data_IF_730248456388
#
_entry.id   IF_730248456388
#
_cell.length_a   1.000
_cell.length_b   1.000
_cell.length_c   1.000
_cell.angle_alpha   90.00
_cell.angle_beta   90.00
_cell.angle_gamma   90.00
#
_symmetry.space_group_name_H-M   'P 1'
#
loop_
_entity.id
_entity.type
_entity.pdbx_description
1 polymer ?
#
# COMPACT_ATOMS: atom_id res chain seq x y z
N UNK A 1 5.46 18.98 3.98
CA UNK A 1 6.56 18.07 2.77
C UNK A 1 6.71 18.80 1.44
N UNK A 2 5.80 20.25 1.61
CA UNK A 2 6.35 21.45 0.24
C UNK A 2 7.61 22.53 0.99
N UNK A 3 8.47 21.65 1.43
CA UNK A 3 9.85 22.90 1.94
C UNK A 3 10.19 22.99 1.17
N UNK A 4 10.51 24.60 -0.02
CA UNK A 4 10.93 24.98 -0.70
C UNK A 4 12.38 25.20 -0.31
N UNK A 5 13.01 25.43 0.91
CA UNK A 5 14.28 25.74 1.42
C UNK A 5 14.85 24.11 1.59
N UNK A 6 14.11 23.15 1.82
CA UNK A 6 14.73 21.83 1.68
C UNK A 6 15.40 21.20 0.92
N UNK A 7 15.17 21.17 -0.27
CA UNK A 7 15.76 20.99 -1.73
C UNK A 7 15.85 21.93 -2.40
N UNK A 8 17.33 21.38 -3.62
CA UNK A 8 17.88 22.37 -4.39
C UNK A 8 17.04 22.91 -5.69
N UNK A 9 15.83 21.94 -5.52
CA UNK A 9 15.16 22.45 -6.64
C UNK A 9 13.72 21.52 -6.18
N UNK A 10 12.37 21.99 -6.64
CA UNK A 10 10.98 22.01 -5.99
C UNK A 10 10.22 22.14 -7.36
N UNK A 11 8.95 21.44 -7.43
CA UNK A 11 8.50 21.00 -8.54
C UNK A 11 7.11 20.90 -8.23
N UNK A 12 6.20 21.65 -8.44
CA UNK A 12 4.73 21.20 -8.05
C UNK A 12 3.93 21.04 -9.12
N UNK A 13 4.46 19.58 -9.65
CA UNK A 13 3.45 19.21 -11.03
C UNK A 13 2.87 18.04 -10.58
N UNK A 14 2.09 17.64 -11.18
CA UNK A 14 1.24 16.18 -10.86
C UNK A 14 2.13 15.23 -10.95
N UNK A 15 2.28 14.10 -9.52
CA UNK A 15 2.48 12.69 -9.59
C UNK A 15 1.74 12.10 -10.69
N UNK A 16 2.44 11.95 -12.12
CA UNK A 16 1.83 11.05 -12.82
C UNK A 16 3.10 10.55 -13.75
N UNK A 17 3.37 9.51 -14.33
CA UNK A 17 4.17 8.83 -15.03
C UNK A 17 5.20 9.88 -15.80
N UNK A 18 3.77 10.92 -17.09
CA UNK A 18 4.91 12.01 -17.46
C UNK A 18 5.34 13.09 -16.99
N UNK A 19 5.50 13.81 -16.40
CA UNK A 19 5.48 14.58 -15.42
C UNK A 19 7.29 14.37 -14.75
N UNK A 20 6.73 13.07 -14.09
CA UNK A 20 8.10 12.52 -13.45
C UNK A 20 9.12 12.06 -14.13
N UNK A 21 8.78 11.49 -15.33
CA UNK A 21 9.64 11.14 -16.16
C UNK A 21 10.77 12.35 -17.11
N UNK A 22 9.55 13.26 -17.30
CA UNK A 22 10.38 14.46 -17.67
C UNK A 22 10.97 15.49 -16.91
N UNK A 23 10.74 15.50 -15.43
CA UNK A 23 11.88 16.14 -14.42
C UNK A 23 13.03 15.36 -14.61
N UNK A 24 13.05 13.98 -14.77
CA UNK A 24 14.19 13.13 -14.38
C UNK A 24 15.03 13.29 -15.67
N UNK A 25 14.14 13.28 -17.18
CA UNK A 25 15.13 13.59 -18.35
C UNK A 25 16.06 15.36 -17.94
N UNK A 26 15.29 16.31 -17.75
CA UNK A 26 15.68 17.57 -17.53
C UNK A 26 16.97 17.56 -16.90
N UNK A 27 16.65 17.02 -15.27
CA UNK A 27 17.67 17.28 -13.97
C UNK A 27 18.72 16.17 -14.59
N UNK A 28 18.72 15.07 -15.73
CA UNK A 28 19.48 13.92 -15.39
C UNK A 28 19.82 13.61 -13.97
N UNK A 29 18.73 13.11 -13.31
CA UNK A 29 18.76 12.65 -12.34
C UNK A 29 19.67 11.06 -12.34
N UNK A 30 20.31 10.62 -11.29
CA UNK A 30 20.95 9.46 -11.21
C UNK A 30 20.38 8.26 -10.92
N UNK A 31 18.93 8.59 -9.74
CA UNK A 31 17.73 7.60 -9.46
C UNK A 31 17.38 8.80 -8.48
N UNK A 32 16.34 7.95 -8.13
CA UNK A 32 14.69 8.48 -8.03
C UNK A 32 14.67 7.21 -6.27
N UNK A 33 14.17 8.35 -5.50
CA UNK A 33 13.45 7.75 -4.81
C UNK A 33 11.65 7.92 -3.91
N UNK A 34 10.97 6.75 -4.16
CA UNK A 34 9.66 6.99 -4.15
C UNK A 34 9.00 6.67 -2.63
N UNK A 35 9.78 6.02 -1.89
CA UNK A 35 9.06 5.61 -0.63
C UNK A 35 8.36 6.55 0.17
N UNK A 36 9.15 7.68 0.05
CA UNK A 36 8.90 9.30 0.84
C UNK A 36 7.59 9.67 0.74
N UNK A 37 6.95 9.38 -0.55
CA UNK A 37 6.03 10.12 -1.28
C UNK A 37 4.33 9.92 -1.17
N UNK A 38 4.28 8.62 -0.15
CA UNK A 38 3.22 8.34 -0.06
C UNK A 38 2.79 7.27 -1.24
N UNK A 39 1.39 7.12 -1.28
CA UNK A 39 1.11 5.76 -1.83
C UNK A 39 0.55 6.17 -3.33
N UNK A 40 0.57 7.58 -3.52
CA UNK A 40 0.41 8.66 -4.94
C UNK A 40 1.86 8.41 -5.59
N UNK A 41 2.94 8.40 -4.90
CA UNK A 41 4.67 7.79 -5.33
C UNK A 41 4.77 6.79 -5.84
N UNK A 42 4.04 6.05 -4.68
CA UNK A 42 4.54 4.33 -4.43
C UNK A 42 3.68 3.33 -5.85
N UNK A 43 2.82 4.21 -5.92
CA UNK A 43 1.51 3.51 -7.62
C UNK A 43 2.82 3.72 -8.32
N UNK A 44 3.66 4.39 -8.58
CA UNK A 44 4.38 4.76 -9.79
C UNK A 44 5.83 4.29 -10.38
N UNK A 45 5.78 3.46 -8.96
CA UNK A 45 6.74 2.21 -8.94
C UNK A 45 7.13 1.34 -10.31
N UNK A 46 5.97 0.12 -10.49
CA UNK A 46 6.35 -0.38 -11.45
C UNK A 46 5.92 0.55 -13.06
N UNK A 47 5.00 1.72 -12.88
CA UNK A 47 5.21 2.09 -14.33
C UNK A 47 6.18 2.62 -14.69
N UNK A 48 6.76 3.38 -13.56
CA UNK A 48 7.87 3.84 -13.78
C UNK A 48 9.24 3.26 -14.11
N UNK A 49 9.11 2.02 -13.47
CA UNK A 49 10.65 1.04 -13.62
C UNK A 49 9.99 0.33 -15.18
N UNK A 50 8.95 0.06 -15.92
CA UNK A 50 8.77 -0.12 -16.98
C UNK A 50 9.32 1.43 -17.79
N UNK A 51 8.95 2.27 -17.87
CA UNK A 51 9.32 3.72 -18.77
C UNK A 51 11.02 3.64 -18.19
N UNK A 52 11.37 3.61 -17.78
CA UNK A 52 12.90 4.18 -17.14
C UNK A 52 13.53 2.76 -18.05
N UNK A 53 13.29 1.71 -18.12
CA UNK A 53 13.60 0.68 -19.37
C UNK A 53 13.86 0.76 -20.60
N UNK A 54 12.37 1.42 -21.48
CA UNK A 54 12.53 2.53 -22.82
C UNK A 54 12.91 3.38 -22.61
N UNK A 55 14.02 4.21 -22.01
CA UNK A 55 14.60 5.13 -21.71
C UNK A 55 16.14 5.05 -21.53
N UNK A 56 16.49 3.61 -21.39
CA UNK A 56 17.89 3.85 -20.74
C UNK A 56 18.28 3.59 -22.55
N UNK A 57 17.86 2.97 -23.66
CA UNK A 57 18.89 3.74 -24.77
C UNK A 57 19.24 5.07 -24.80
N UNK A 58 18.10 6.03 -24.41
CA UNK A 58 18.38 7.18 -24.98
C UNK A 58 19.55 7.87 -24.08
N UNK A 59 20.32 7.38 -23.14
CA UNK A 59 21.33 8.05 -22.34
C UNK A 59 21.05 7.76 -20.49
N UNK A 60 19.39 7.78 -20.80
CA UNK A 60 18.80 7.95 -19.13
C UNK A 60 19.99 6.41 -18.43
N UNK A 61 20.63 6.68 -17.65
CA UNK A 61 20.99 5.69 -16.79
C UNK A 61 20.67 6.02 -15.23
N UNK A 62 19.22 5.93 -15.21
CA UNK A 62 18.76 6.19 -13.58
C UNK A 62 17.94 4.69 -13.18
N UNK A 63 18.40 4.89 -11.51
CA UNK A 63 17.73 3.79 -11.10
C UNK A 63 16.75 4.28 -10.08
N UNK A 64 15.57 3.49 -9.98
CA UNK A 64 14.69 3.15 -8.66
C UNK A 64 15.52 2.95 -7.44
N UNK A 65 15.85 3.90 -6.60
CA UNK A 65 16.75 3.98 -5.16
C UNK A 65 15.53 3.36 -4.21
N UNK A 66 16.15 2.48 -3.16
CA UNK A 66 15.84 1.81 -1.77
C UNK A 66 15.23 0.73 -2.11
N UNK A 67 14.02 0.31 -1.30
CA UNK A 67 12.93 -0.86 -2.14
C UNK A 67 12.66 -0.64 -3.32
N UNK A 68 12.93 -2.04 -3.46
CA UNK A 68 12.98 -3.26 -4.53
C UNK A 68 11.22 -2.51 -5.85
N UNK A 69 10.75 -2.40 -6.75
CA UNK A 69 9.41 -2.44 -7.39
C UNK A 69 8.99 -4.22 -6.99
N UNK A 70 9.87 -5.04 -6.85
CA UNK A 70 9.04 -5.94 -6.52
C UNK A 70 8.73 -6.43 -4.82
N UNK A 71 9.60 -5.68 -4.24
CA UNK A 71 9.23 -5.71 -2.95
C UNK A 71 8.16 -4.68 -2.41
N UNK A 72 7.79 -3.22 -3.30
CA UNK A 72 6.89 -2.52 -3.39
C UNK A 72 5.55 -3.35 -3.50
N UNK A 73 5.85 -4.25 -4.72
CA UNK A 73 4.41 -4.97 -5.15
C UNK A 73 3.95 -6.06 -4.28
N UNK A 74 5.10 -6.87 -3.90
CA UNK A 74 4.70 -7.69 -2.61
C UNK A 74 4.42 -7.21 -1.56
N UNK A 75 4.66 -6.16 -0.96
CA UNK A 75 4.08 -5.36 0.09
C UNK A 75 2.22 -4.91 -0.20
N UNK A 76 2.35 -4.34 -1.30
CA UNK A 76 1.06 -3.82 -1.81
C UNK A 76 0.33 -5.20 -1.93
N UNK A 77 0.47 -5.81 -2.92
CA UNK A 77 -0.52 -6.69 -2.97
C UNK A 77 -0.96 -7.93 -2.52
N UNK A 78 -1.85 -7.91 -2.05
CA UNK A 78 -2.53 -8.88 -0.70
C UNK A 78 -2.15 -10.06 -0.63
N UNK A 79 -2.47 -11.02 -2.03
CA UNK A 79 -1.88 -12.11 -2.59
C UNK A 79 -0.65 -12.39 -2.06
N UNK A 80 0.56 -11.94 -2.77
CA UNK A 80 1.87 -11.63 -2.40
C UNK A 80 2.11 -11.38 -0.93
N UNK A 81 1.67 -10.80 -0.79
CA UNK A 81 1.93 -10.46 0.93
C UNK A 81 1.55 -11.43 2.20
N UNK A 82 0.30 -12.05 2.03
CA UNK A 82 -0.15 -12.97 2.50
C UNK A 82 1.00 -14.41 2.31
N UNK A 83 1.58 -14.60 0.92
CA UNK A 83 2.59 -15.74 0.88
C UNK A 83 3.70 -15.42 1.50
N UNK A 84 4.00 -14.07 1.22
CA UNK A 84 5.32 -13.39 1.92
C UNK A 84 5.19 -13.89 3.30
N UNK A 85 4.45 -13.13 3.90
CA UNK A 85 4.06 -13.87 5.76
C UNK A 85 3.92 -14.89 6.08
N UNK A 86 3.25 -15.79 5.36
CA UNK A 86 3.47 -17.57 5.39
C UNK A 86 4.57 -18.05 5.42
N UNK A 87 5.72 -17.71 4.67
CA UNK A 87 6.80 -17.92 4.14
C UNK A 87 7.78 -17.56 5.01
N UNK A 88 7.86 -16.58 5.67
CA UNK A 88 8.27 -15.57 6.98
C UNK A 88 7.78 -16.53 8.48
N UNK A 89 6.68 -17.00 8.40
CA UNK A 89 6.29 -17.57 9.86
C UNK A 89 5.55 -16.02 10.71
N UNK A 90 5.11 -15.27 10.04
CA UNK A 90 4.34 -14.00 10.49
C UNK A 90 2.85 -14.46 10.46
N UNK A 91 2.43 -14.08 11.55
CA UNK A 91 1.00 -13.94 11.62
C UNK A 91 0.46 -12.96 11.63
N UNK A 92 -0.98 -12.85 10.44
CA UNK A 92 -1.52 -12.10 9.89
C UNK A 92 -3.44 -12.64 10.69
N UNK A 93 -3.99 -11.40 10.53
CA UNK A 93 -5.53 -11.47 10.89
C UNK A 93 -5.76 -12.72 9.85
N UNK A 94 -7.05 -13.29 9.98
CA UNK A 94 -7.43 -13.99 8.95
C UNK A 94 -8.53 -12.92 8.21
N UNK A 95 -8.72 -13.23 7.06
CA UNK A 95 -9.02 -12.39 6.43
C UNK A 95 -9.60 -12.85 4.69
N UNK A 96 -10.24 -12.43 4.19
CA UNK A 96 -10.19 -12.28 2.71
C UNK A 96 -10.93 -11.31 2.25
N UNK A 97 -11.17 -11.80 0.74
CA UNK A 97 -12.03 -10.24 -0.14
C UNK A 97 -13.17 -10.80 -0.47
N UNK A 98 -14.65 -10.40 -0.81
CA UNK A 98 -15.96 -10.38 -1.61
C UNK A 98 -15.70 -8.87 -2.33
N UNK A 99 -16.60 -9.74 -3.56
CA UNK A 99 -16.93 -8.65 -4.76
C UNK A 99 -19.02 -8.85 -4.76
N UNK A 100 -19.14 -9.88 -3.98
CA UNK A 100 -20.55 -9.80 -3.76
C UNK A 100 -21.05 -9.63 -2.63
N UNK A 101 -22.79 -8.94 -2.21
CA UNK A 101 -22.74 -9.36 -0.60
C UNK A 101 -22.99 -10.59 0.27
N UNK A 102 -23.46 -11.42 -0.54
CA UNK A 102 -23.13 -13.16 -0.52
C UNK A 102 -21.74 -13.60 0.15
N UNK A 103 -20.42 -12.99 -1.00
CA UNK A 103 -19.11 -13.35 -0.41
C UNK A 103 -19.02 -13.13 1.08
N UNK A 104 -19.45 -11.30 1.08
CA UNK A 104 -18.85 -10.82 2.24
C UNK A 104 -19.80 -11.26 3.58
N UNK A 105 -20.83 -12.14 3.51
CA UNK A 105 -21.90 -12.30 4.47
C UNK A 105 -20.94 -13.68 4.90
N UNK A 106 -20.98 -14.83 4.01
CA UNK A 106 -19.92 -15.95 4.48
C UNK A 106 -18.63 -15.57 4.89
N UNK A 107 -17.99 -14.90 4.07
CA UNK A 107 -16.30 -14.26 4.51
C UNK A 107 -16.40 -13.72 6.42
N UNK A 108 -17.65 -13.15 6.28
CA UNK A 108 -17.82 -12.66 8.24
C UNK A 108 -18.29 -13.95 9.08
N UNK A 109 -19.28 -14.58 8.32
CA UNK A 109 -19.97 -15.54 9.18
C UNK A 109 -18.87 -17.18 9.66
N UNK A 110 -17.09 -17.14 8.66
CA UNK A 110 -16.77 -18.28 8.84
C UNK A 110 -15.42 -17.24 9.76
N UNK A 111 -14.91 -16.27 9.82
CA UNK A 111 -14.30 -15.39 10.66
C UNK A 111 -14.84 -15.54 12.34
N UNK A 112 -15.76 -14.83 11.99
CA UNK A 112 -16.55 -14.46 13.27
C UNK A 112 -16.51 -12.92 13.57
N UNK A 113 -17.26 -12.77 14.36
CA UNK A 113 -17.13 -11.20 14.65
C UNK A 113 -16.84 -10.88 15.96
N UNK A 114 -16.27 -9.78 15.90
CA UNK A 114 -16.42 -8.72 15.48
C UNK A 114 -15.51 -8.94 14.17
N UNK A 115 -15.76 -8.21 12.84
CA UNK A 115 -14.85 -8.02 11.79
C UNK A 115 -14.56 -6.37 10.94
N UNK A 116 -13.79 -6.38 10.47
CA UNK A 116 -13.27 -5.35 9.79
C UNK A 116 -13.54 -4.91 8.53
N UNK A 117 -14.41 -4.17 8.24
CA UNK A 117 -14.87 -4.80 6.39
C UNK A 117 -14.15 -2.81 5.90
N UNK A 118 -13.58 -3.20 4.45
CA UNK A 118 -13.04 -1.83 4.41
C UNK A 118 -12.55 -2.56 2.84
N UNK A 119 -12.59 -0.68 2.31
CA UNK A 119 -12.57 -1.22 0.34
C UNK A 119 -11.10 -1.39 0.15
N UNK A 120 -10.67 -2.14 -1.07
CA UNK A 120 -9.47 -2.64 -1.40
C UNK A 120 -9.11 -1.46 -1.74
N UNK A 121 -9.79 -0.30 -2.24
CA UNK A 121 -9.01 0.89 -3.24
C UNK A 121 -8.85 2.14 -2.26
N UNK A 122 -9.10 2.43 -0.76
CA UNK A 122 -9.61 3.40 0.23
C UNK A 122 -8.07 4.10 0.86
N UNK A 123 -8.14 5.23 0.49
CA UNK A 123 -6.37 5.56 1.39
C UNK A 123 -7.62 6.09 2.77
N UNK A 124 -6.67 6.43 4.01
CA UNK A 124 -7.45 7.21 5.08
C UNK A 124 -8.65 6.58 5.71
N UNK A 125 -8.33 5.25 6.04
CA UNK A 125 -10.10 4.81 6.63
C UNK A 125 -11.35 5.47 5.93
N UNK A 126 -11.35 5.75 5.00
CA UNK A 126 -12.99 6.29 4.57
C UNK A 126 -13.59 4.80 3.92
N UNK A 127 -15.12 4.67 4.69
CA UNK A 127 -15.55 3.68 4.42
C UNK A 127 -15.16 2.25 5.05
N UNK A 128 -14.09 2.70 5.92
CA UNK A 128 -13.90 1.35 6.66
C UNK A 128 -14.76 1.30 7.97
N UNK A 129 -15.43 -0.21 8.57
CA UNK A 129 -16.08 -0.14 9.51
C UNK A 129 -15.76 -1.33 10.06
N UNK A 130 -16.31 -0.99 11.69
CA UNK A 130 -16.08 -2.27 12.70
C UNK A 130 -17.56 -3.10 12.80
N UNK A 131 -17.72 -4.18 12.11
CA UNK A 131 -18.73 -4.60 12.32
C UNK A 131 -18.88 -6.05 13.51
N UNK A 132 -20.09 -5.48 14.52
CA UNK A 132 -19.84 -6.72 15.86
C UNK A 132 -21.11 -7.37 15.57
N UNK A 133 -21.78 -7.69 14.55
CA UNK A 133 -22.52 -8.59 14.36
C UNK A 133 -23.43 -8.90 13.16
N UNK A 134 -24.11 -9.68 12.98
CA UNK A 134 -24.63 -9.84 11.56
C UNK A 134 -26.05 -8.75 10.96
N UNK A 135 -26.42 -7.71 12.25
CA UNK A 135 -27.25 -7.12 11.93
C UNK A 135 -27.11 -5.80 11.35
N UNK A 136 -25.42 -5.01 11.66
CA UNK A 136 -24.74 -4.20 11.53
C UNK A 136 -24.20 -4.37 9.77
N UNK A 137 -23.43 -5.58 10.21
CA UNK A 137 -23.02 -5.91 8.50
C UNK A 137 -24.32 -5.87 7.34
N UNK A 138 -25.72 -6.22 8.03
CA UNK A 138 -26.68 -5.89 6.65
C UNK A 138 -27.00 -5.02 6.51
N UNK A 139 -26.97 -4.21 7.48
CA UNK A 139 -27.08 -2.85 7.19
C UNK A 139 -26.11 -2.12 6.38
N UNK A 140 -24.73 -2.28 6.44
CA UNK A 140 -23.25 -1.56 5.85
C UNK A 140 -23.73 -2.06 4.95
N UNK A 141 -23.95 -3.33 4.23
CA UNK A 141 -24.11 -3.70 2.99
C UNK A 141 -25.27 -3.12 1.86
N UNK A 142 -26.52 -2.75 2.44
CA UNK A 142 -27.29 -1.93 2.05
C UNK A 142 -27.22 -0.59 1.36
N UNK A 143 -26.00 -0.13 1.95
CA UNK A 143 -25.19 1.40 1.87
C UNK A 143 -24.45 1.01 1.38
N UNK A 144 -23.48 -0.10 0.94
CA UNK A 144 -22.23 -0.91 0.30
C UNK A 144 -22.32 -0.42 -1.22
N UNK A 145 -21.41 0.41 -2.12
CA UNK A 145 -21.56 0.30 -3.41
C UNK A 145 -20.44 -0.63 -3.23
N UNK A 146 -21.25 -2.31 -3.95
CA UNK A 146 -20.56 -3.38 -4.52
C UNK A 146 -20.18 -3.27 -6.11
N UNK A 147 -19.33 -3.80 -6.21
CA UNK A 147 -18.30 -3.92 -7.75
C UNK A 147 -17.66 -4.91 -8.23
N UNK A 148 -17.93 -5.71 -9.09
CA UNK A 148 -16.32 -7.00 -9.37
C UNK A 148 -15.04 -6.24 -9.53
N UNK A 149 -14.54 -4.79 -9.69
CA UNK A 149 -13.51 -4.13 -9.77
C UNK A 149 -12.84 -3.49 -8.35
N UNK A 150 -13.93 -3.73 -7.37
CA UNK A 150 -13.76 -3.02 -6.20
C UNK A 150 -14.11 -3.84 -5.01
N UNK A 151 -13.04 -5.09 -4.95
CA UNK A 151 -13.36 -6.15 -3.86
C UNK A 151 -13.41 -5.02 -2.35
N UNK A 152 -14.53 -5.50 -1.48
CA UNK A 152 -14.16 -5.69 0.09
C UNK A 152 -13.11 -6.43 0.58
N UNK A 153 -12.96 -5.86 1.71
CA UNK A 153 -11.74 -6.97 2.65
C UNK A 153 -12.49 -7.20 3.84
N UNK A 154 -12.63 -8.07 5.03
CA UNK A 154 -13.11 -8.50 5.84
C UNK A 154 -12.14 -9.30 6.31
N UNK A 155 -12.04 -8.59 7.46
CA UNK A 155 -10.75 -9.31 8.16
C UNK A 155 -11.51 -9.02 9.98
N UNK A 156 -10.58 -10.21 10.31
CA UNK A 156 -11.04 -10.18 11.94
C UNK A 156 -10.12 -9.11 13.00
N UNK A 157 -11.06 -8.64 13.44
CA UNK A 157 -10.55 -7.21 13.85
C UNK A 157 -10.33 -7.47 15.75
N UNK A 158 -9.08 -6.82 15.80
CA UNK A 158 -7.86 -7.21 16.80
C UNK A 158 -8.09 -6.08 17.91
N UNK A 159 -9.24 -5.98 18.24
CA UNK A 159 -9.52 -5.40 19.54
C UNK A 159 -8.84 -4.40 20.63
N UNK A 160 -7.86 -5.87 20.97
CA UNK A 160 -7.03 -5.77 22.59
C UNK A 160 -5.43 -5.67 21.64
N UNK A 161 -4.98 -5.02 20.23
CA UNK A 161 -3.62 -5.24 19.76
C UNK A 161 -3.37 -3.88 20.35
N UNK A 162 -1.96 -4.09 21.13
CA UNK A 162 -1.17 -2.66 20.50
C UNK A 162 -0.52 -2.39 18.90
N UNK A 163 -0.83 -1.24 18.94
CA UNK A 163 -0.77 -0.74 17.25
C UNK A 163 1.21 -0.16 17.56
N UNK A 164 1.96 -0.86 16.58
CA UNK A 164 3.52 -0.28 16.48
C UNK A 164 3.53 -0.12 15.37
N UNK A 165 4.49 0.74 15.54
CA UNK A 165 5.42 1.35 13.70
C UNK A 165 6.80 0.82 14.01
N UNK A 166 7.15 0.65 12.99
CA UNK A 166 8.90 0.00 13.27
C UNK A 166 9.33 0.52 12.28
N UNK A 167 10.01 1.76 12.21
CA UNK A 167 11.19 2.19 10.62
C UNK A 167 12.56 1.54 10.56
N UNK A 168 12.82 1.13 9.32
CA UNK A 168 14.00 0.32 9.28
C UNK A 168 14.86 0.71 8.12
N UNK A 169 16.23 0.91 7.88
CA UNK A 169 17.01 1.03 6.46
C UNK A 169 17.19 -0.59 6.42
N UNK A 170 17.77 -0.66 5.63
CA UNK A 170 18.94 -1.90 5.20
C UNK A 170 19.56 -1.80 3.25
N UNK A 171 20.50 -1.78 4.02
CA UNK A 171 21.61 -2.10 2.58
C UNK A 171 21.30 -2.99 1.56
N UNK A 172 21.07 -4.30 1.80
CA UNK A 172 20.75 -5.30 1.16
C UNK A 172 21.45 -6.53 1.95
N UNK A 173 21.80 -6.59 2.71
CA UNK A 173 22.64 -7.65 3.92
C UNK A 173 22.44 -7.29 5.45
N UNK A 174 22.56 -5.94 6.07
CA UNK A 174 22.10 -5.41 7.42
C UNK A 174 20.81 -4.42 7.77
N UNK A 175 20.10 -4.85 8.01
CA UNK A 175 19.08 -4.18 9.05
C UNK A 175 19.35 -3.28 9.92
N UNK A 176 18.84 -2.40 9.89
CA UNK A 176 19.23 -1.35 11.20
C UNK A 176 17.69 -0.59 11.76
N UNK A 177 17.11 -1.04 12.64
CA UNK A 177 15.86 -0.61 13.10
C UNK A 177 16.13 0.78 14.12
N UNK A 178 15.36 1.95 13.35
CA UNK A 178 15.63 3.57 13.35
C UNK A 178 14.90 3.59 14.63
N UNK A 179 13.97 3.37 14.47
CA UNK A 179 12.44 3.85 15.87
C UNK A 179 11.68 2.59 16.03
N UNK A 180 11.13 2.37 17.06
CA UNK A 180 9.72 1.79 16.90
C UNK A 180 8.95 2.44 18.15
N UNK A 181 7.42 3.03 17.84
CA UNK A 181 6.58 3.67 17.72
C UNK A 181 5.21 2.83 18.27
N UNK A 182 5.09 3.18 19.37
CA UNK A 182 3.71 3.02 20.15
C UNK A 182 2.66 3.69 19.81
N UNK A 183 1.70 3.51 19.51
CA UNK A 183 0.42 4.53 19.48
C UNK A 183 -0.58 4.35 20.60
N UNK A 184 -0.68 5.62 21.13
CA UNK A 184 -1.25 5.74 22.20
C UNK A 184 -2.43 5.89 22.36
#
# INVERSE_FOLDING_TARGET
STDFDTSDRLYFDPLTLEYVSEILLREKAHGILLQFGGQTAINLALPLSERLTLLKPMGLDLSIMGTSCDAVDEASDRERFEAFAKRSGLRMPNGTTGTSAEDIRNAAMDIGFPVLIRPSYVLGGRGMEILSNEQQLNAYLEEAYLAPDKPLLVDDYLGHATEIDVDAACDGTDVLVGAIMEHL
#
